data_IF_129201037275
#
_entry.id   IF_129201037275
#
_cell.length_a   1.000
_cell.length_b   1.000
_cell.length_c   1.000
_cell.angle_alpha   90.00
_cell.angle_beta   90.00
_cell.angle_gamma   90.00
#
_symmetry.space_group_name_H-M   'P 1'
#
loop_
_entity.id
_entity.type
_entity.pdbx_description
1 polymer ?
#
# COMPACT_ATOMS: atom_id res chain seq x y z
N UNK A 1 -11.16 -14.89 8.30
CA UNK A 1 -9.72 -14.79 9.15
C UNK A 1 -10.08 -14.71 10.26
N UNK A 2 -8.79 -15.08 11.29
CA UNK A 2 -8.69 -15.06 12.46
C UNK A 2 -7.22 -13.53 12.79
N UNK A 3 -7.21 -13.03 13.48
CA UNK A 3 -6.21 -12.30 13.95
C UNK A 3 -5.65 -12.42 14.98
N UNK A 4 -4.41 -12.85 15.13
CA UNK A 4 -3.26 -13.59 15.99
C UNK A 4 -3.23 -12.28 17.08
N UNK A 5 -3.31 -12.37 18.44
CA UNK A 5 -2.52 -11.47 19.48
C UNK A 5 -1.42 -11.39 19.07
N UNK A 6 -0.23 -10.29 19.56
CA UNK A 6 1.16 -10.62 19.64
C UNK A 6 1.56 -11.80 20.62
N UNK A 7 1.00 -12.45 21.35
CA UNK A 7 1.61 -13.40 22.01
C UNK A 7 1.51 -15.17 21.27
N UNK A 8 0.19 -14.79 20.56
CA UNK A 8 0.02 -16.46 19.88
C UNK A 8 1.56 -16.59 18.84
N UNK A 9 1.38 -14.85 17.87
CA UNK A 9 1.66 -14.69 16.64
C UNK A 9 3.83 -15.34 16.77
N UNK A 10 4.21 -14.39 17.94
CA UNK A 10 4.86 -14.79 18.39
C UNK A 10 5.68 -16.33 18.81
N UNK A 11 4.76 -16.73 19.72
CA UNK A 11 4.98 -18.14 19.59
C UNK A 11 4.74 -18.97 18.88
N UNK A 12 4.31 -18.76 17.91
CA UNK A 12 3.96 -19.93 16.75
C UNK A 12 5.17 -20.03 15.87
N UNK A 13 5.83 -20.65 14.76
CA UNK A 13 7.19 -20.45 14.11
C UNK A 13 6.79 -19.78 12.85
N UNK A 14 5.60 -20.48 12.14
CA UNK A 14 5.06 -20.37 11.05
C UNK A 14 4.65 -18.45 10.94
N UNK A 15 3.94 -18.12 11.81
CA UNK A 15 3.47 -16.59 11.96
C UNK A 15 4.38 -15.48 12.24
N UNK A 16 5.43 -16.15 13.26
CA UNK A 16 6.64 -15.76 12.95
C UNK A 16 6.91 -15.29 11.99
N UNK A 17 7.72 -16.31 11.19
CA UNK A 17 8.34 -16.58 9.83
C UNK A 17 7.13 -15.47 8.90
N UNK A 18 6.10 -15.43 8.97
CA UNK A 18 5.29 -14.44 7.69
C UNK A 18 5.54 -13.07 8.01
N UNK A 19 5.63 -12.67 9.48
CA UNK A 19 6.33 -11.40 10.21
C UNK A 19 7.37 -11.12 9.16
N UNK A 20 8.34 -11.63 9.28
CA UNK A 20 9.86 -11.94 9.48
C UNK A 20 9.95 -11.25 7.73
N UNK A 21 8.75 -12.56 6.99
CA UNK A 21 9.36 -12.18 5.49
C UNK A 21 8.67 -10.82 5.05
N UNK A 22 7.12 -10.43 5.63
CA UNK A 22 6.44 -9.23 5.18
C UNK A 22 7.68 -8.30 5.70
N UNK A 23 8.45 -8.14 5.84
CA UNK A 23 9.60 -7.06 7.18
C UNK A 23 10.62 -7.24 6.40
N UNK A 24 11.07 -8.36 5.62
CA UNK A 24 12.40 -8.35 4.65
C UNK A 24 11.94 -8.26 3.26
N UNK A 25 10.78 -8.16 2.74
CA UNK A 25 10.67 -7.32 1.67
C UNK A 25 10.14 -5.88 1.81
N UNK A 26 9.74 -5.51 2.76
CA UNK A 26 9.32 -4.01 2.73
C UNK A 26 10.93 -3.19 3.11
N UNK A 27 11.82 -4.28 3.35
CA UNK A 27 13.31 -3.67 3.10
C UNK A 27 13.61 -4.00 2.00
N UNK A 28 13.78 -4.67 1.05
CA UNK A 28 14.18 -5.03 0.13
C UNK A 28 13.40 -4.17 -1.24
N UNK A 29 12.15 -4.07 -1.01
CA UNK A 29 11.55 -2.70 -1.69
C UNK A 29 12.18 -1.07 -1.36
N UNK A 30 13.35 -1.15 -0.09
CA UNK A 30 13.18 0.05 0.06
C UNK A 30 12.60 1.16 0.91
N UNK A 31 11.34 0.41 2.11
CA UNK A 31 10.71 1.26 2.80
C UNK A 31 10.60 2.17 3.48
N UNK A 32 12.15 1.92 4.27
CA UNK A 32 13.17 2.36 5.06
C UNK A 32 14.72 2.16 4.97
N UNK A 33 15.65 3.14 5.39
CA UNK A 33 17.08 3.18 5.17
C UNK A 33 17.02 2.34 6.28
N UNK A 34 17.83 0.66 6.18
CA UNK A 34 18.71 0.46 7.56
C UNK A 34 19.79 1.19 7.80
N UNK A 35 20.52 1.64 6.87
CA UNK A 35 22.04 2.54 7.05
C UNK A 35 21.77 3.92 7.22
N UNK A 36 20.80 4.12 7.57
CA UNK A 36 20.18 5.12 8.64
C UNK A 36 20.40 4.96 9.71
N UNK A 37 20.46 3.98 10.44
CA UNK A 37 19.75 3.74 11.30
C UNK A 37 20.67 4.22 12.41
N UNK A 38 20.07 4.49 14.03
CA UNK A 38 20.40 5.47 14.88
C UNK A 38 19.43 5.39 16.20
N UNK A 39 19.87 5.53 17.38
CA UNK A 39 19.31 5.34 18.42
C UNK A 39 18.81 6.41 18.52
N UNK A 40 17.40 6.09 19.00
CA UNK A 40 16.10 7.37 18.87
C UNK A 40 16.74 8.69 19.68
N UNK A 41 17.25 8.48 20.69
CA UNK A 41 17.89 9.74 22.19
C UNK A 41 18.55 10.29 21.02
N UNK A 42 19.42 9.85 20.41
CA UNK A 42 20.37 10.53 19.70
C UNK A 42 19.95 11.49 18.49
N UNK A 43 19.16 10.51 17.73
CA UNK A 43 18.14 11.41 16.66
C UNK A 43 17.78 12.53 17.27
N UNK A 44 16.84 12.50 17.76
CA UNK A 44 16.33 13.51 18.71
C UNK A 44 17.13 14.90 19.20
N UNK A 45 18.29 14.58 19.74
CA UNK A 45 19.45 15.45 19.95
C UNK A 45 19.71 16.04 18.80
N UNK A 46 20.50 15.63 17.61
CA UNK A 46 20.61 15.76 16.54
C UNK A 46 20.01 16.86 15.97
N UNK A 47 18.66 16.11 15.70
CA UNK A 47 17.15 17.35 15.18
C UNK A 47 17.29 18.40 16.03
N UNK A 48 16.87 18.76 17.70
CA UNK A 48 17.10 19.41 18.23
C UNK A 48 18.10 20.29 17.78
N UNK A 49 19.46 19.71 18.02
CA UNK A 49 20.87 20.47 17.65
C UNK A 49 20.82 21.38 16.10
N UNK A 50 20.14 20.45 14.90
CA UNK A 50 20.22 21.23 13.68
C UNK A 50 18.76 21.75 13.71
N UNK A 51 18.51 22.21 14.72
CA UNK A 51 16.74 22.73 14.69
C UNK A 51 15.93 22.04 13.27
N UNK A 52 15.67 21.41 13.15
CA UNK A 52 15.28 20.32 11.96
C UNK A 52 13.97 19.68 12.63
N UNK A 53 13.09 19.62 11.55
CA UNK A 53 11.23 19.04 12.31
C UNK A 53 11.68 17.52 12.14
N UNK A 54 11.29 17.00 12.98
CA UNK A 54 11.10 15.15 12.14
C UNK A 54 9.94 14.55 13.17
N UNK A 55 9.17 13.75 12.31
CA UNK A 55 8.03 12.71 12.63
C UNK A 55 8.37 11.42 13.22
N UNK A 56 8.50 10.71 14.32
CA UNK A 56 8.94 9.75 15.06
C UNK A 56 8.01 8.44 15.24
N UNK A 57 7.90 7.86 14.63
CA UNK A 57 6.54 6.42 14.85
C UNK A 57 6.91 5.41 15.27
N UNK A 58 6.14 4.72 15.62
CA UNK A 58 6.59 2.63 15.54
C UNK A 58 6.06 2.38 14.79
N UNK A 59 6.45 1.23 13.88
CA UNK A 59 5.90 0.10 13.62
C UNK A 59 5.36 -0.77 14.24
N UNK A 60 4.37 -1.29 14.06
CA UNK A 60 2.99 -2.65 14.29
C UNK A 60 3.13 -3.75 13.38
N UNK A 61 3.95 -5.13 14.10
CA UNK A 61 4.13 -6.34 13.61
C UNK A 61 3.04 -7.01 14.25
N UNK A 62 1.99 -7.33 12.87
CA UNK A 62 0.60 -8.15 12.99
C UNK A 62 0.49 -9.06 12.48
N UNK A 63 0.28 -10.55 12.87
CA UNK A 63 0.09 -11.65 11.89
C UNK A 63 -1.93 -12.14 11.77
N UNK A 64 -2.20 -12.69 10.85
CA UNK A 64 -3.45 -12.79 10.79
C UNK A 64 -3.35 -14.18 9.99
N UNK A 65 -4.32 -15.42 9.94
CA UNK A 65 -4.71 -16.42 9.40
C UNK A 65 -5.87 -16.49 8.22
N UNK A 66 -5.61 -15.95 7.08
CA UNK A 66 -6.21 -16.43 6.17
C UNK A 66 -6.74 -17.79 6.13
N UNK A 67 -8.24 -17.74 5.32
CA UNK A 67 -9.05 -19.13 5.57
C UNK A 67 -9.23 -19.60 7.21
N UNK A 68 -9.07 -19.18 7.95
CA UNK A 68 -9.28 -20.00 9.17
C UNK A 68 -10.50 -21.02 9.37
N UNK A 69 -11.52 -21.13 8.76
CA UNK A 69 -12.13 -21.81 8.80
C UNK A 69 -12.56 -23.45 7.97
N UNK A 70 -11.01 -23.36 7.39
CA UNK A 70 -10.98 -24.08 6.49
C UNK A 70 -9.48 -24.71 6.69
N UNK A 71 -9.10 -25.47 7.47
CA UNK A 71 -7.95 -26.17 7.81
C UNK A 71 -6.85 -25.99 6.81
N UNK A 72 -7.06 -26.53 5.67
CA UNK A 72 -6.12 -27.16 4.88
C UNK A 72 -6.04 -25.74 3.51
N UNK A 73 -6.71 -24.29 3.70
CA UNK A 73 -6.84 -23.68 3.09
C UNK A 73 -5.93 -22.44 3.94
N UNK A 74 -5.91 -22.64 5.82
CA UNK A 74 -5.22 -21.74 6.23
C UNK A 74 -3.75 -21.21 6.13
N UNK A 75 -3.77 -19.60 5.78
CA UNK A 75 -2.49 -19.12 5.49
C UNK A 75 -2.02 -18.23 6.40
N UNK A 76 -0.84 -17.92 6.74
CA UNK A 76 -0.35 -16.96 8.41
C UNK A 76 0.11 -15.67 7.19
N UNK A 77 -0.50 -14.64 7.09
CA UNK A 77 -0.17 -13.07 6.55
C UNK A 77 0.21 -12.49 7.52
N UNK A 78 1.52 -12.12 7.69
CA UNK A 78 2.25 -11.04 8.42
C UNK A 78 1.90 -9.54 8.17
N UNK A 79 1.76 -8.68 8.55
CA UNK A 79 2.15 -6.98 8.40
C UNK A 79 2.80 -6.52 8.74
N UNK A 80 3.46 -5.33 8.67
CA UNK A 80 3.95 -4.51 9.48
C UNK A 80 3.34 -2.82 9.07
N UNK A 81 2.32 -2.01 9.71
CA UNK A 81 2.04 -0.97 10.01
C UNK A 81 2.51 0.11 10.57
N UNK A 82 2.56 1.39 10.04
CA UNK A 82 2.92 2.63 11.12
C UNK A 82 1.76 2.81 12.15
N UNK A 83 2.27 3.46 13.06
CA UNK A 83 1.34 3.42 13.82
C UNK A 83 0.85 5.31 13.74
N UNK A 84 0.13 5.84 12.91
CA UNK A 84 -0.28 6.75 12.82
C UNK A 84 -0.50 7.63 13.62
N UNK A 85 -1.47 7.08 14.89
CA UNK A 85 -2.02 7.58 16.14
C UNK A 85 -0.95 7.71 16.86
N UNK A 86 -0.36 7.88 16.82
CA UNK A 86 1.39 7.52 17.80
C UNK A 86 2.18 8.51 17.34
N UNK A 87 2.30 9.07 16.24
CA UNK A 87 3.77 10.05 15.66
C UNK A 87 3.63 11.02 16.71
N UNK A 88 4.75 11.04 16.96
CA UNK A 88 5.84 12.43 17.81
C UNK A 88 6.71 13.42 16.83
N UNK A 89 6.90 14.23 17.64
CA UNK A 89 7.84 15.11 16.86
C UNK A 89 8.91 15.24 17.94
N UNK A 90 10.42 15.29 17.66
CA UNK A 90 11.62 15.81 18.39
C UNK A 90 11.48 16.57 19.86
N UNK A 91 10.21 16.87 20.03
CA UNK A 91 10.21 17.36 21.73
C UNK A 91 9.06 16.42 22.12
N UNK A 92 8.57 15.56 21.60
CA UNK A 92 7.41 14.10 22.05
C UNK A 92 6.03 14.97 21.89
N UNK A 93 6.33 16.36 21.35
CA UNK A 93 4.34 16.35 20.75
C UNK A 93 3.69 15.65 20.12
N UNK A 94 2.46 15.40 19.64
CA UNK A 94 1.82 15.08 18.30
C UNK A 94 2.06 16.04 17.58
N UNK A 95 2.59 14.50 16.15
CA UNK A 95 3.18 15.04 14.96
C UNK A 95 1.97 15.87 14.11
N UNK A 96 1.73 17.25 14.01
CA UNK A 96 0.91 17.36 12.83
C UNK A 96 1.46 16.86 11.17
N UNK A 97 0.47 16.01 10.76
CA UNK A 97 0.33 15.90 9.66
C UNK A 97 0.11 17.07 8.46
N UNK A 98 0.14 16.55 7.04
CA UNK A 98 -0.47 17.39 6.41
C UNK A 98 -1.77 16.91 5.97
N UNK A 99 -2.97 17.49 5.98
CA UNK A 99 -4.19 17.48 5.43
C UNK A 99 -4.16 16.77 4.03
N UNK A 100 -4.07 15.39 3.93
CA UNK A 100 -3.67 14.77 2.93
C UNK A 100 -4.86 13.76 2.92
N UNK A 101 -5.78 13.94 2.19
CA UNK A 101 -6.99 13.21 2.01
C UNK A 101 -6.62 12.12 0.90
N UNK A 102 -6.95 11.37 0.82
CA UNK A 102 -7.07 10.42 -0.54
C UNK A 102 -8.76 9.60 -0.93
N UNK A 103 -9.00 9.70 -1.72
CA UNK A 103 -10.18 9.36 -2.62
C UNK A 103 -10.51 7.85 -3.50
N UNK A 104 -10.64 7.21 -2.72
CA UNK A 104 -10.95 6.03 -3.26
C UNK A 104 -12.07 5.95 -3.66
N UNK A 105 -12.75 5.06 -5.19
CA UNK A 105 -13.84 5.17 -5.92
C UNK A 105 -14.64 4.82 -4.92
N UNK A 106 -15.91 5.70 -5.31
CA UNK A 106 -17.22 5.22 -4.16
C UNK A 106 -18.03 3.67 -5.07
N UNK A 107 -18.76 2.97 -4.46
CA UNK A 107 -19.66 1.91 -5.06
C UNK A 107 -19.97 2.54 -6.40
N UNK A 108 -20.21 3.49 -6.60
CA UNK A 108 -20.79 4.30 -8.29
C UNK A 108 -20.38 3.75 -8.75
N UNK A 109 -18.69 4.58 -8.77
CA UNK A 109 -17.40 4.36 -9.55
C UNK A 109 -17.35 2.98 -10.07
N UNK A 110 -17.39 2.03 -9.28
CA UNK A 110 -17.15 0.30 -9.74
C UNK A 110 -18.42 -0.11 -10.34
N UNK A 111 -19.64 0.34 -9.91
CA UNK A 111 -21.05 -0.06 -10.67
C UNK A 111 -20.92 0.48 -12.12
N UNK A 112 -20.63 1.77 -12.26
CA UNK A 112 -20.16 2.02 -14.28
C UNK A 112 -19.59 1.68 -14.20
N UNK A 113 -18.45 1.60 -13.94
CA UNK A 113 -17.50 0.15 -15.00
C UNK A 113 -17.80 -0.80 -15.36
N UNK A 114 -18.17 -1.33 -14.00
CA UNK A 114 -19.19 -3.24 -14.61
C UNK A 114 -19.98 -3.12 -16.08
N UNK A 115 -20.86 -1.89 -15.67
CA UNK A 115 -22.33 -1.67 -16.39
C UNK A 115 -21.39 -1.73 -17.91
N UNK A 116 -20.29 -0.41 -17.79
CA UNK A 116 -19.87 -0.45 -19.18
C UNK A 116 -18.63 -1.59 -19.85
N UNK A 117 -18.43 -1.88 -18.86
CA UNK A 117 -17.76 -3.69 -19.35
C UNK A 117 -18.80 -4.88 -20.04
N UNK A 118 -20.42 -4.43 -19.85
CA UNK A 118 -20.86 -5.63 -20.19
C UNK A 118 -21.97 -5.15 -21.80
N UNK A 119 -21.24 -3.56 -22.10
CA UNK A 119 -21.62 -3.14 -23.98
C UNK A 119 -20.91 -4.61 -24.86
N UNK A 120 -21.30 -4.51 -25.50
CA UNK A 120 -20.94 -5.73 -26.85
C UNK A 120 -19.54 -5.40 -27.06
N UNK A 121 -19.02 -6.66 -27.40
CA UNK A 121 -17.56 -6.50 -27.55
C UNK A 121 -16.35 -5.84 -26.42
N UNK A 122 -16.96 -5.27 -25.08
CA UNK A 122 -16.62 -4.93 -23.85
C UNK A 122 -16.31 -6.02 -22.95
N UNK A 123 -15.77 -5.96 -22.15
CA UNK A 123 -15.52 -6.80 -20.72
C UNK A 123 -14.86 -6.35 -19.58
N UNK A 124 -14.68 -6.97 -18.72
CA UNK A 124 -14.22 -6.36 -17.19
C UNK A 124 -12.97 -7.12 -17.21
N UNK A 125 -11.71 -6.53 -16.62
CA UNK A 125 -10.84 -7.10 -16.15
C UNK A 125 -10.64 -6.15 -14.76
N UNK A 126 -9.99 -6.77 -13.91
CA UNK A 126 -9.01 -6.43 -12.39
C UNK A 126 -7.77 -6.91 -12.26
N UNK A 127 -6.77 -6.31 -11.68
CA UNK A 127 -5.69 -6.37 -10.79
C UNK A 127 -5.71 -5.72 -9.98
N UNK A 128 -4.82 -6.72 -9.00
CA UNK A 128 -4.21 -5.83 -7.25
C UNK A 128 -3.38 -5.20 -7.29
N UNK A 129 -2.89 -3.89 -6.83
CA UNK A 129 -1.43 -3.67 -6.73
C UNK A 129 -0.67 -4.13 -5.52
N UNK A 130 0.14 -4.71 -5.86
CA UNK A 130 1.29 -5.60 -4.85
C UNK A 130 2.01 -4.75 -3.92
N UNK A 131 1.55 -4.22 -2.67
CA UNK A 131 1.66 -3.39 -1.80
C UNK A 131 1.95 -2.20 -2.23
N UNK A 132 0.52 -1.64 -2.51
CA UNK A 132 0.22 -0.58 -3.70
C UNK A 132 0.96 0.76 -2.51
N UNK A 133 0.58 0.75 -1.34
CA UNK A 133 1.25 2.56 -0.83
C UNK A 133 3.03 2.06 -0.88
N UNK A 134 3.89 0.82 -0.97
CA UNK A 134 5.00 1.11 -0.58
C UNK A 134 5.91 1.09 -2.11
N UNK A 135 4.64 1.08 -3.27
CA UNK A 135 5.48 1.65 -4.53
C UNK A 135 5.64 3.05 -4.76
N UNK A 136 4.72 3.81 -3.83
CA UNK A 136 5.34 5.19 -3.74
C UNK A 136 5.98 5.41 -2.64
N UNK A 137 6.64 7.03 -3.31
CA UNK A 137 7.74 7.66 -2.13
C UNK A 137 6.79 8.57 -1.20
N UNK A 138 7.37 8.44 0.17
CA UNK A 138 6.56 9.30 1.42
C UNK A 138 6.96 10.80 0.95
N UNK A 139 6.19 11.72 0.56
CA UNK A 139 6.80 13.18 0.08
C UNK A 139 6.02 13.76 1.27
N UNK A 140 6.35 13.55 2.88
CA UNK A 140 5.79 14.27 4.06
C UNK A 140 6.63 15.90 3.67
N UNK A 141 6.04 16.39 4.62
CA UNK A 141 7.03 18.13 4.92
C UNK A 141 8.11 18.05 5.37
N UNK A 142 7.87 17.11 6.40
CA UNK A 142 9.34 16.55 7.39
C UNK A 142 9.83 14.65 7.30
N UNK A 143 10.82 14.92 7.52
CA UNK A 143 11.55 13.35 7.64
C UNK A 143 10.59 12.36 8.54
N UNK A 144 10.58 11.48 8.29
CA UNK A 144 9.42 10.44 9.30
C UNK A 144 10.60 9.07 9.81
N UNK A 145 10.73 9.46 10.65
CA UNK A 145 11.67 8.06 11.37
C UNK A 145 10.80 6.99 11.83
N UNK A 146 11.18 5.92 11.93
CA UNK A 146 10.45 4.77 12.20
C UNK A 146 11.20 3.89 13.09
N UNK A 147 10.54 3.55 14.58
CA UNK A 147 11.68 2.22 15.45
C UNK A 147 10.78 1.35 14.95
N UNK A 148 12.16 0.15 14.43
CA UNK A 148 11.97 -0.85 13.86
C UNK A 148 11.61 -2.07 15.04
N UNK A 149 10.81 -3.08 14.98
CA UNK A 149 10.46 -3.73 15.98
C UNK A 149 11.26 -4.67 15.85
N UNK A 150 11.61 -5.56 17.12
CA UNK A 150 12.49 -6.50 17.29
C UNK A 150 13.07 -7.34 16.56
N UNK A 151 11.89 -8.04 16.34
CA UNK A 151 11.61 -9.20 15.65
C UNK A 151 12.35 -9.10 14.23
N UNK A 152 12.39 -7.91 13.43
CA UNK A 152 12.75 -7.37 12.64
C UNK A 152 14.27 -6.93 12.96
N UNK A 153 15.32 -6.66 13.84
CA UNK A 153 16.18 -6.52 13.47
C UNK A 153 17.49 -7.13 13.09
N UNK A 154 17.98 -6.53 12.72
CA UNK A 154 19.37 -7.35 11.59
C UNK A 154 20.15 -7.96 13.08
N UNK A 155 20.77 -9.27 13.01
CA UNK A 155 21.70 -9.69 14.42
C UNK A 155 22.85 -8.22 14.90
N UNK A 156 23.52 -7.57 13.90
CA UNK A 156 24.22 -6.63 14.42
C UNK A 156 23.93 -5.73 15.27
N UNK A 157 22.28 -5.57 15.33
CA UNK A 157 21.50 -4.54 16.09
C UNK A 157 21.63 -4.96 17.63
N UNK A 158 21.93 -6.35 17.86
CA UNK A 158 21.96 -6.66 18.94
C UNK A 158 22.61 -6.24 20.69
N UNK A 159 22.26 -6.09 21.19
CA UNK A 159 23.23 -5.34 22.19
C UNK A 159 23.82 -3.95 21.88
N UNK A 160 23.85 -3.37 20.52
CA UNK A 160 23.93 -1.79 20.24
C UNK A 160 22.98 -1.17 20.46
N UNK A 161 21.87 -1.45 20.47
CA UNK A 161 20.39 -0.51 20.15
C UNK A 161 19.85 -1.18 21.25
N UNK A 162 19.01 0.13 21.73
CA UNK A 162 17.45 -0.19 22.60
C UNK A 162 16.19 0.40 21.20
N UNK A 163 16.65 1.53 21.30
CA UNK A 163 15.42 1.68 20.07
C UNK A 163 15.61 2.00 18.69
N UNK A 164 15.88 1.13 18.10
CA UNK A 164 16.99 2.00 16.20
C UNK A 164 15.47 2.31 15.74
N UNK A 165 16.07 3.58 14.97
CA UNK A 165 15.53 4.40 14.10
C UNK A 165 16.15 4.43 13.14
N UNK A 166 14.76 3.98 12.06
CA UNK A 166 15.65 4.33 10.91
C UNK A 166 14.59 5.29 9.92
N UNK A 167 15.36 6.03 8.56
CA UNK A 167 14.57 6.80 7.79
C UNK A 167 13.66 6.26 7.08
N UNK A 168 12.05 6.75 7.39
CA UNK A 168 10.74 6.55 6.02
C UNK A 168 10.97 6.92 4.69
N UNK A 169 10.83 6.35 3.51
CA UNK A 169 11.22 6.44 2.51
C UNK A 169 10.18 6.66 1.87
N UNK A 170 9.27 5.41 1.67
CA UNK A 170 8.06 5.18 0.87
C UNK A 170 6.55 5.15 2.42
N UNK A 171 5.47 5.59 1.47
CA UNK A 171 4.32 5.43 1.78
C UNK A 171 4.61 4.01 2.55
N UNK A 172 3.56 3.59 3.70
CA UNK A 172 3.66 2.86 4.28
C UNK A 172 2.40 2.37 4.85
N UNK A 173 1.61 1.34 4.96
CA UNK A 173 0.25 1.34 5.63
C UNK A 173 0.20 1.92 7.06
N UNK A 174 -1.04 2.85 7.50
CA UNK A 174 -0.95 3.22 9.08
C UNK A 174 -0.76 4.36 8.97
N UNK A 175 0.54 5.28 7.80
CA UNK A 175 1.20 6.55 7.86
C UNK A 175 -0.26 7.30 7.39
N UNK A 176 -0.65 8.38 8.11
CA UNK A 176 -1.64 9.39 8.00
C UNK A 176 -1.69 9.49 6.23
N UNK A 177 -0.64 10.41 5.40
CA UNK A 177 -0.68 10.89 4.32
C UNK A 177 -0.31 9.40 3.09
N UNK A 178 -0.49 8.09 3.39
CA UNK A 178 0.18 7.21 2.78
C UNK A 178 -0.73 6.83 1.53
N UNK A 179 -1.99 7.39 1.62
CA UNK A 179 -3.06 7.22 0.89
C UNK A 179 -2.83 7.98 -0.37
N UNK A 180 -2.75 9.49 0.15
CA UNK A 180 -2.66 10.89 -0.87
C UNK A 180 -1.39 10.58 -1.48
N UNK A 181 -0.04 9.61 -0.92
CA UNK A 181 1.08 9.80 -2.11
C UNK A 181 0.56 8.61 -3.10
N UNK A 182 0.05 7.36 -2.40
CA UNK A 182 -0.24 6.21 -3.58
C UNK A 182 -0.97 6.85 -4.66
N UNK A 183 -2.34 7.69 -4.28
CA UNK A 183 -3.03 8.01 -5.27
C UNK A 183 -2.56 9.12 -6.64
N UNK A 184 -1.32 9.94 -5.56
CA UNK A 184 -1.09 10.63 -6.71
C UNK A 184 0.02 10.22 -7.59
N UNK A 185 1.06 9.13 -7.08
CA UNK A 185 1.87 7.80 -8.02
C UNK A 185 0.95 6.95 -9.13
N UNK A 186 -0.04 6.93 -8.42
CA UNK A 186 -0.82 5.66 -9.67
C UNK A 186 -1.66 6.56 -10.85
N UNK A 187 -2.11 8.14 -10.22
CA UNK A 187 -2.68 9.09 -10.93
C UNK A 187 -1.48 9.67 -11.80
N UNK A 188 -0.23 9.44 -11.76
CA UNK A 188 0.61 9.81 -12.75
C UNK A 188 0.92 8.82 -13.82
N UNK A 189 1.08 7.63 -13.11
CA UNK A 189 1.29 6.55 -13.94
C UNK A 189 -0.03 6.06 -15.16
N UNK A 190 -1.12 6.76 -14.86
CA UNK A 190 -2.27 6.38 -15.32
C UNK A 190 -2.74 7.43 -16.61
N UNK A 191 -1.87 8.87 -15.99
CA UNK A 191 -1.98 10.11 -17.44
C UNK A 191 -0.65 9.84 -18.02
N UNK A 192 0.38 9.51 -17.72
CA UNK A 192 1.05 8.41 -18.87
C UNK A 192 0.93 8.00 -19.53
N UNK A 193 -0.23 7.35 -19.31
CA UNK A 193 -0.46 6.09 -20.36
C UNK A 193 -1.82 7.00 -21.21
N UNK A 194 -2.36 8.35 -21.13
CA UNK A 194 -3.18 8.83 -21.83
C UNK A 194 -5.05 8.80 -21.14
N UNK A 195 -5.04 8.16 -19.83
CA UNK A 195 -5.93 8.57 -19.48
C UNK A 195 -6.00 9.58 -18.02
N UNK A 196 -7.17 10.18 -18.44
CA UNK A 196 -7.66 11.63 -17.47
C UNK A 196 -8.40 11.52 -16.60
N UNK A 197 -8.39 11.85 -15.39
CA UNK A 197 -9.68 11.75 -14.21
C UNK A 197 -11.29 12.57 -14.43
N UNK A 198 -11.77 11.86 -14.39
CA UNK A 198 -13.41 11.84 -14.44
C UNK A 198 -13.44 13.21 -13.21
N UNK A 199 -13.94 14.32 -13.55
CA UNK A 199 -14.34 15.56 -12.84
C UNK A 199 -15.42 15.05 -11.85
N UNK A 200 -15.44 15.58 -10.79
CA UNK A 200 -16.35 15.01 -9.38
C UNK A 200 -16.22 13.58 -9.63
N UNK A 201 -15.49 12.59 -10.10
CA UNK A 201 -15.71 11.13 -9.88
C UNK A 201 -14.32 10.40 -9.77
N UNK A 202 -13.85 11.06 -8.05
CA UNK A 202 -12.52 10.23 -7.68
C UNK A 202 -12.11 9.24 -7.88
N UNK A 203 -10.46 8.73 -8.24
CA UNK A 203 -10.45 7.47 -8.38
C UNK A 203 -10.82 6.93 -10.17
N UNK A 204 -11.44 7.71 -10.64
CA UNK A 204 -11.78 6.75 -11.82
C UNK A 204 -11.47 7.91 -12.75
N UNK A 205 -10.89 7.24 -13.99
CA UNK A 205 -9.62 7.95 -15.15
C UNK A 205 -10.58 6.85 -16.91
N UNK A 206 -10.75 8.02 -17.52
CA UNK A 206 -11.00 7.94 -18.88
C UNK A 206 -10.07 7.65 -20.06
N UNK A 207 -9.96 6.86 -20.83
CA UNK A 207 -8.90 6.85 -21.59
C UNK A 207 -9.58 7.03 -23.21
N UNK A 208 -9.83 8.16 -24.09
CA UNK A 208 -10.33 8.71 -24.92
C UNK A 208 -10.38 7.47 -26.39
N UNK A 209 -8.93 7.61 -26.47
CA UNK A 209 -8.60 7.01 -27.95
C UNK A 209 -8.80 5.66 -27.91
N UNK A 210 -8.72 4.93 -26.70
CA UNK A 210 -8.60 3.39 -26.66
C UNK A 210 -10.19 3.10 -25.84
N UNK A 211 -11.25 4.09 -25.80
CA UNK A 211 -12.23 4.06 -24.98
C UNK A 211 -12.47 3.05 -23.74
N UNK A 212 -11.33 3.29 -22.85
CA UNK A 212 -11.28 2.45 -21.62
C UNK A 212 -12.00 3.22 -20.36
N UNK A 213 -12.59 2.54 -19.37
CA UNK A 213 -12.67 3.26 -18.05
C UNK A 213 -11.91 2.20 -17.05
N UNK A 214 -10.85 3.15 -16.06
CA UNK A 214 -10.03 2.32 -15.02
C UNK A 214 -10.93 3.23 -13.45
N UNK A 215 -11.43 2.34 -12.76
CA UNK A 215 -12.11 2.52 -11.46
C UNK A 215 -10.80 2.02 -10.93
N UNK A 216 -10.59 2.47 -9.83
CA UNK A 216 -9.49 2.72 -8.24
C UNK A 216 -9.98 2.31 -7.11
N UNK A 217 -9.73 1.14 -6.41
CA UNK A 217 -10.09 1.43 -5.30
C UNK A 217 -8.74 0.70 -4.27
N UNK A 218 -8.20 2.12 -4.06
CA UNK A 218 -7.10 2.03 -2.99
C UNK A 218 -6.16 0.81 -3.81
N UNK A 219 -5.86 -0.47 -3.58
CA UNK A 219 -5.17 -1.48 -4.58
C UNK A 219 -6.02 -2.30 -5.59
N UNK A 220 -7.13 -2.29 -5.73
CA UNK A 220 -7.87 -2.96 -6.53
C UNK A 220 -8.22 -1.79 -7.36
N UNK A 221 -7.76 -2.40 -8.78
CA UNK A 221 -7.86 -1.76 -10.18
C UNK A 221 -8.77 -2.83 -11.21
N UNK A 222 -9.97 -1.72 -11.79
CA UNK A 222 -10.60 -2.21 -12.35
C UNK A 222 -10.77 -1.75 -13.40
N UNK A 223 -10.37 -2.71 -14.99
CA UNK A 223 -10.57 -1.88 -16.05
C UNK A 223 -11.66 -2.55 -17.17
N UNK A 224 -12.47 -1.46 -17.50
CA UNK A 224 -13.74 -1.97 -18.23
C UNK A 224 -13.65 -1.24 -19.96
N UNK A 225 -13.90 -2.00 -21.12
CA UNK A 225 -13.63 -1.28 -22.21
C UNK A 225 -13.95 -2.26 -23.33
N UNK A 226 -13.09 -1.84 -24.51
CA UNK A 226 -12.93 -3.34 -25.57
C UNK A 226 -11.89 -3.94 -24.65
N UNK A 227 -12.70 -5.23 -24.38
CA UNK A 227 -11.49 -6.16 -23.88
C UNK A 227 -10.23 -6.07 -25.39
N UNK A 228 -10.43 -6.69 -26.17
CA UNK A 228 -8.70 -6.32 -27.39
C UNK A 228 -7.97 -5.31 -26.48
N UNK A 229 -8.17 -4.74 -25.97
CA UNK A 229 -7.06 -3.52 -25.50
C UNK A 229 -6.44 -3.74 -23.78
N UNK A 230 -7.16 -4.46 -23.03
CA UNK A 230 -7.30 -4.58 -21.74
C UNK A 230 -5.56 -5.52 -21.68
N UNK A 231 -5.16 -6.38 -22.39
CA UNK A 231 -3.24 -7.04 -22.16
C UNK A 231 -2.56 -5.81 -22.32
N UNK A 232 -3.01 -4.83 -23.22
CA UNK A 232 -2.11 -4.17 -23.88
C UNK A 232 -1.58 -3.24 -22.75
N UNK A 233 -2.87 -2.52 -21.98
CA UNK A 233 -2.88 -1.60 -21.21
C UNK A 233 -2.05 -2.61 -19.73
N UNK A 234 -2.40 -3.39 -19.14
CA UNK A 234 -2.09 -3.73 -18.69
C UNK A 234 -0.83 -3.73 -17.94
N UNK A 235 -0.22 -4.31 -19.35
CA UNK A 235 1.65 -4.31 -19.71
C UNK A 235 2.11 -3.08 -19.40
N UNK A 236 1.45 -1.73 -20.44
CA UNK A 236 1.67 -0.79 -20.22
C UNK A 236 1.98 -0.50 -18.99
N UNK A 237 1.08 -0.30 -17.82
CA UNK A 237 1.22 -0.32 -16.70
C UNK A 237 2.45 -0.64 -15.91
N UNK A 238 2.95 -1.57 -16.44
CA UNK A 238 3.52 -2.58 -15.56
C UNK A 238 4.97 -1.92 -15.80
N UNK A 239 4.76 -1.43 -17.48
CA UNK A 239 6.60 -1.41 -17.89
C UNK A 239 6.48 -0.09 -18.30
N UNK A 240 5.66 0.82 -18.38
CA UNK A 240 5.58 2.76 -18.40
C UNK A 240 6.61 3.15 -17.76
N UNK A 241 6.95 4.40 -17.75
CA UNK A 241 7.85 5.61 -17.22
C UNK A 241 7.67 5.55 -15.55
N UNK A 242 6.32 4.96 -15.00
CA UNK A 242 6.36 5.28 -13.94
C UNK A 242 5.69 3.99 -13.85
N UNK A 243 5.98 2.87 -13.94
CA UNK A 243 5.16 1.26 -13.41
C UNK A 243 5.04 0.97 -12.22
N UNK A 244 3.89 0.31 -11.94
CA UNK A 244 3.45 0.21 -11.29
C UNK A 244 3.06 -1.71 -10.93
N UNK A 245 3.31 -1.98 -10.14
CA UNK A 245 3.55 -3.62 -9.56
C UNK A 245 2.11 -3.86 -9.67
N UNK A 246 1.24 -4.92 -10.26
CA UNK A 246 0.78 -5.90 -10.03
C UNK A 246 0.32 -7.12 -9.98
N UNK A 247 -0.71 -7.66 -9.65
CA UNK A 247 -0.78 -9.44 -9.82
C UNK A 247 -1.07 -9.74 -11.24
N UNK A 248 -1.28 -10.66 -11.60
CA UNK A 248 -2.35 -11.16 -12.92
C UNK A 248 -3.33 -10.57 -13.06
N UNK A 249 -3.37 -9.76 -13.99
CA UNK A 249 -4.74 -9.42 -14.09
C UNK A 249 -5.57 -10.56 -14.69
N UNK A 250 -6.63 -10.65 -14.33
CA UNK A 250 -7.99 -11.83 -14.10
C UNK A 250 -9.05 -11.10 -14.94
N UNK A 251 -10.16 -11.84 -15.69
CA UNK A 251 -11.47 -11.28 -15.73
C UNK A 251 -12.41 -11.11 -14.29
N UNK A 252 -13.40 -10.39 -14.11
CA UNK A 252 -14.00 -9.78 -13.13
C UNK A 252 -14.33 -11.31 -12.34
N UNK A 253 -14.31 -11.73 -11.22
CA UNK A 253 -15.08 -12.78 -10.12
C UNK A 253 -15.71 -12.02 -9.07
N UNK A 254 -14.21 -11.11 -8.31
CA UNK A 254 -14.77 -10.36 -6.93
C UNK A 254 -14.44 -8.85 -7.19
N UNK A 255 -15.16 -7.93 -6.52
CA UNK A 255 -14.95 -6.57 -6.42
C UNK A 255 -15.58 -6.08 -5.36
N UNK A 256 -14.59 -5.64 -4.43
CA UNK A 256 -15.04 -5.41 -3.10
C UNK A 256 -16.43 -6.39 -2.04
N UNK A 257 -15.29 -7.40 -1.61
CA UNK A 257 -16.16 -8.98 -0.97
C UNK A 257 -17.72 -8.98 -2.01
N UNK A 258 -17.84 -8.90 -3.13
CA UNK A 258 -19.06 -9.61 -4.13
C UNK A 258 -18.33 -10.11 -5.37
N UNK A 259 -19.04 -11.51 -5.06
CA UNK A 259 -18.79 -12.38 -6.25
C UNK A 259 -19.70 -11.48 -7.65
N UNK A 260 -19.57 -11.60 -8.79
CA UNK A 260 -19.97 -11.20 -10.35
C UNK A 260 -20.18 -12.33 -10.78
N UNK A 261 -20.94 -12.42 -11.33
CA UNK A 261 -21.60 -13.73 -12.15
C UNK A 261 -22.40 -13.03 -13.38
N UNK A 262 -21.60 -12.90 -14.47
CA UNK A 262 -22.14 -12.62 -16.02
C UNK A 262 -23.18 -13.70 -16.30
N UNK A 263 -23.81 -13.49 -17.08
CA UNK A 263 -25.19 -14.78 -17.76
C UNK A 263 -25.38 -14.27 -18.97
N UNK A 264 -25.08 -14.50 -19.88
CA UNK A 264 -25.97 -14.34 -21.23
C UNK A 264 -27.23 -14.21 -21.11
N UNK A 265 -27.77 -13.11 -21.55
CA UNK A 265 -29.28 -13.45 -21.91
C UNK A 265 -29.81 -14.26 -22.95
#
# INVERSE_FOLDING_TARGET
HKILTRKEWKSEPKALEAVQAEGAALVEAGTWLLNSVTEKDDLIRLARKAGTKIHMGDLLSTCTIKHWEIPELRKYKGRICYRGDATKDEYGAAAIHQDLSSSPTAIQGANACIAYGMVPGHGTSTADAVRAYVQALLKSLFETWVAIPYELWPKEWHGKFRRPMCQLIKALYGHPESGAHWENHLTEAVRLLGGEPIWNFPSNFWFEDSRRLLTVYVDDLLLSGPIKNHAQFWRSLQTGKVPIKIDPPELLDRLLGRKHVFTSL
#
